data_IF_396443628332
#
_entry.id   IF_396443628332
#
_cell.length_a   1.000
_cell.length_b   1.000
_cell.length_c   1.000
_cell.angle_alpha   90.00
_cell.angle_beta   90.00
_cell.angle_gamma   90.00
#
_symmetry.space_group_name_H-M   'P 1'
#
loop_
_entity.id
_entity.type
_entity.pdbx_description
1 polymer ?
#
# COMPACT_ATOMS: atom_id res chain seq x y z
N UNK A 1 15.87 3.96 -3.91
CA UNK A 1 15.90 3.57 -5.04
C UNK A 1 15.07 2.41 -4.75
N UNK A 2 15.05 1.71 -3.49
CA UNK A 2 14.09 0.21 -3.62
C UNK A 2 12.69 0.83 -3.06
N UNK A 3 12.47 1.76 -1.98
CA UNK A 3 11.48 2.52 -1.69
C UNK A 3 10.90 2.93 -2.57
N UNK A 4 11.40 3.76 -3.96
CA UNK A 4 10.92 3.97 -4.92
C UNK A 4 10.35 3.35 -6.00
N UNK A 5 11.13 2.36 -6.31
CA UNK A 5 10.40 1.11 -6.72
C UNK A 5 9.24 0.41 -6.46
N UNK A 6 9.15 0.80 -5.51
CA UNK A 6 8.16 0.01 -4.42
C UNK A 6 6.73 0.59 -4.78
N UNK A 7 6.97 2.04 -4.47
CA UNK A 7 5.69 2.97 -4.81
C UNK A 7 5.21 2.86 -6.05
N UNK A 8 6.31 3.31 -7.20
CA UNK A 8 6.29 3.45 -8.33
C UNK A 8 5.34 1.94 -9.23
N UNK A 9 5.36 1.12 -8.40
CA UNK A 9 4.26 -0.11 -8.69
C UNK A 9 2.56 0.36 -8.00
N UNK A 10 2.51 0.86 -6.85
CA UNK A 10 1.25 1.12 -6.18
C UNK A 10 0.15 2.14 -6.63
N UNK A 11 -0.70 2.45 -6.69
CA UNK A 11 -1.78 3.16 -7.15
C UNK A 11 -1.84 4.21 -5.45
N UNK A 12 -2.49 5.58 -5.82
CA UNK A 12 -2.47 6.60 -4.57
C UNK A 12 -3.33 5.84 -3.18
N UNK A 13 -4.04 5.18 -3.52
CA UNK A 13 -4.74 4.76 -2.21
C UNK A 13 -3.60 3.27 -1.52
N UNK A 14 -3.28 3.00 -2.06
CA UNK A 14 -2.38 1.82 -2.00
C UNK A 14 -0.71 2.22 -1.25
N UNK A 15 -0.32 3.47 -1.84
CA UNK A 15 0.92 4.35 -1.39
C UNK A 15 0.75 4.68 -0.50
N UNK A 16 -0.65 5.46 -0.22
CA UNK A 16 -1.13 6.28 1.29
C UNK A 16 -1.08 4.99 2.16
N UNK A 17 -1.75 4.06 2.07
CA UNK A 17 -1.81 3.03 2.97
C UNK A 17 -0.46 2.20 3.61
N UNK A 18 0.64 1.92 2.34
CA UNK A 18 2.18 1.90 2.75
C UNK A 18 2.69 2.55 3.59
N UNK A 19 2.74 4.13 3.45
CA UNK A 19 3.81 5.02 3.83
C UNK A 19 2.78 5.51 4.95
N UNK A 20 1.71 4.68 5.64
CA UNK A 20 1.38 5.08 6.60
C UNK A 20 2.05 4.93 7.93
N UNK A 21 2.14 5.58 8.91
CA UNK A 21 3.15 5.81 10.03
C UNK A 21 3.04 4.83 10.75
N UNK A 22 2.94 4.69 12.14
CA UNK A 22 3.21 4.05 13.20
C UNK A 22 2.30 4.49 13.74
N UNK A 23 0.75 4.24 13.42
CA UNK A 23 -0.91 4.25 14.01
C UNK A 23 -1.50 3.22 12.81
N UNK A 24 -2.49 2.72 13.55
CA UNK A 24 -3.91 2.11 13.19
C UNK A 24 -4.75 2.83 11.92
N UNK A 25 -4.08 1.74 11.23
CA UNK A 25 -4.87 2.17 9.60
C UNK A 25 -6.25 0.92 9.40
N UNK A 26 -7.12 0.80 8.49
CA UNK A 26 -7.93 0.02 8.00
C UNK A 26 -7.99 0.63 6.57
N UNK A 27 -7.56 -0.92 6.07
CA UNK A 27 -7.72 -0.74 4.31
C UNK A 27 -8.61 -1.27 3.98
N UNK A 28 -9.92 -1.23 3.48
CA UNK A 28 -11.02 -1.91 3.11
C UNK A 28 -10.78 -1.50 1.68
N UNK A 29 -10.85 -2.91 0.65
CA UNK A 29 -11.29 -2.57 -0.44
C UNK A 29 -11.59 -4.02 -1.36
N UNK A 30 -12.10 -4.37 -2.47
CA UNK A 30 -12.68 -5.48 -3.11
C UNK A 30 -11.30 -6.61 -3.29
N UNK A 31 -12.16 -7.50 -3.73
CA UNK A 31 -11.74 -8.97 -4.83
C UNK A 31 -10.43 -7.80 -5.57
N UNK A 32 -9.30 -8.82 -5.99
CA UNK A 32 -8.36 -8.35 -7.25
C UNK A 32 -7.91 -7.35 -6.71
N UNK A 33 -8.22 -6.19 -5.75
CA UNK A 33 -7.64 -5.10 -5.46
C UNK A 33 -6.12 -4.37 -4.91
N UNK A 34 -5.42 -5.81 -4.76
CA UNK A 34 -3.99 -5.72 -4.15
C UNK A 34 -3.47 -5.61 -2.95
N UNK A 35 -4.80 -5.74 -2.38
CA UNK A 35 -4.18 -5.80 -0.57
C UNK A 35 -3.20 -6.46 0.00
N UNK A 36 -3.15 -7.47 -0.69
CA UNK A 36 -2.13 -8.69 -0.24
C UNK A 36 -0.62 -7.96 -0.72
N UNK A 37 -0.74 -6.96 -1.72
CA UNK A 37 0.58 -6.10 -1.93
C UNK A 37 1.04 -4.91 -1.33
N UNK A 38 -0.24 -4.73 -0.56
CA UNK A 38 0.16 -3.92 0.47
C UNK A 38 0.21 -4.17 1.27
N UNK A 39 0.15 -5.46 2.28
CA UNK A 39 0.51 -5.86 2.99
C UNK A 39 1.87 -6.30 3.37
N UNK A 40 2.58 -6.44 1.72
CA UNK A 40 3.97 -7.03 1.98
C UNK A 40 4.91 -5.64 1.66
N UNK A 41 4.31 -4.79 1.97
CA UNK A 41 5.23 -3.77 1.11
C UNK A 41 5.19 -2.57 2.58
#
# INVERSE_FOLDING_TARGET
MEAEQILNHLNEPQKEAVTSGNQPVMVVAGAGSGKTRVLVH
#
